data_IF_906986636118
#
_entry.id   IF_906986636118
#
_cell.length_a   1.000
_cell.length_b   1.000
_cell.length_c   1.000
_cell.angle_alpha   90.00
_cell.angle_beta   90.00
_cell.angle_gamma   90.00
#
_symmetry.space_group_name_H-M   'P 1'
#
loop_
_entity.id
_entity.type
_entity.pdbx_description
1 polymer ?
#
# COMPACT_ATOMS: atom_id res chain seq x y z
N UNK A 1 0.96 12.68 3.57
CA UNK A 1 0.92 12.24 5.19
C UNK A 1 -0.13 10.94 4.90
N UNK A 2 0.56 9.81 4.62
CA UNK A 2 -0.42 8.93 4.26
C UNK A 2 -0.73 8.22 5.74
N UNK A 3 0.31 7.67 5.94
CA UNK A 3 0.04 6.79 7.13
C UNK A 3 -0.60 7.65 8.72
N UNK A 4 -0.54 8.99 9.06
CA UNK A 4 -0.88 9.86 9.68
C UNK A 4 -2.80 9.64 9.43
N UNK A 5 -3.32 9.82 7.90
CA UNK A 5 -4.72 9.85 7.08
C UNK A 5 -5.01 8.78 7.38
N UNK A 6 -4.19 7.39 7.51
CA UNK A 6 -4.82 6.35 7.53
C UNK A 6 -5.21 5.96 8.88
N UNK A 7 -4.98 6.34 9.69
CA UNK A 7 -5.02 5.81 10.95
C UNK A 7 -4.10 4.88 11.56
N UNK A 8 -2.94 4.38 10.59
CA UNK A 8 -1.90 3.12 10.70
C UNK A 8 -2.94 2.09 10.51
N UNK A 9 -3.78 2.04 9.89
CA UNK A 9 -4.42 0.64 9.47
C UNK A 9 -4.80 0.53 7.99
N UNK A 10 -4.65 -0.74 7.92
CA UNK A 10 -4.97 -1.30 6.48
C UNK A 10 -6.11 -0.77 6.03
N UNK A 11 -6.43 0.10 4.71
CA UNK A 11 -7.08 0.47 4.35
C UNK A 11 -8.80 -0.51 3.99
N UNK A 12 -8.18 -1.84 3.89
CA UNK A 12 -9.34 -3.24 3.74
C UNK A 12 -9.70 -3.57 4.36
N UNK A 13 -8.55 -4.56 5.64
CA UNK A 13 -8.67 -5.04 6.49
C UNK A 13 -8.76 -4.32 8.08
N UNK A 14 -8.41 -3.40 7.82
CA UNK A 14 -8.67 -2.19 9.35
C UNK A 14 -7.69 -2.29 10.56
N UNK A 15 -6.65 -4.30 10.22
CA UNK A 15 -5.63 -4.22 10.87
C UNK A 15 -4.84 -2.89 11.29
N UNK A 16 -4.28 -2.42 12.45
CA UNK A 16 -3.26 -1.90 12.81
C UNK A 16 -1.99 -2.57 11.96
N UNK A 17 -0.89 -1.47 11.68
CA UNK A 17 -0.06 -1.69 10.30
C UNK A 17 1.68 -1.75 11.05
N UNK A 18 1.45 -1.78 12.41
CA UNK A 18 2.73 -1.15 13.21
C UNK A 18 3.01 -2.66 14.09
N UNK A 19 2.84 -3.44 14.33
CA UNK A 19 3.21 -4.48 15.75
C UNK A 19 3.83 -3.82 16.54
N UNK A 20 3.33 -4.10 17.73
CA UNK A 20 3.96 -3.19 18.77
C UNK A 20 5.73 -4.35 19.21
N UNK A 21 6.44 -3.77 20.27
CA UNK A 21 7.21 -4.08 20.38
C UNK A 21 7.41 -5.31 21.17
N UNK A 22 8.43 -6.28 21.38
CA UNK A 22 8.03 -7.43 22.53
C UNK A 22 9.40 -6.98 23.08
N UNK A 23 9.55 -7.78 24.39
CA UNK A 23 10.77 -7.91 25.25
C UNK A 23 12.53 -7.94 24.77
N UNK A 24 12.19 -8.23 23.22
CA UNK A 24 13.46 -8.86 22.67
C UNK A 24 13.68 -8.00 21.46
N UNK A 25 12.65 -8.14 20.74
CA UNK A 25 12.43 -7.02 19.36
C UNK A 25 11.26 -5.68 19.12
N UNK A 26 12.09 -5.03 18.38
CA UNK A 26 11.32 -3.31 18.21
C UNK A 26 10.25 -4.06 17.96
N UNK A 27 9.84 -2.77 17.41
CA UNK A 27 8.53 -2.32 17.20
C UNK A 27 8.07 -3.01 15.42
N UNK A 28 7.43 -3.41 14.71
CA UNK A 28 7.11 -3.94 13.21
C UNK A 28 6.60 -3.38 12.33
N UNK A 29 6.73 -2.99 11.21
CA UNK A 29 5.96 -2.58 10.19
C UNK A 29 5.91 -3.24 9.36
N UNK A 30 4.16 -3.65 9.27
CA UNK A 30 3.79 -4.39 8.07
C UNK A 30 2.94 -4.39 6.73
N UNK A 31 3.21 -2.72 6.73
CA UNK A 31 2.09 -1.63 5.87
C UNK A 31 2.89 -1.48 4.92
N UNK A 32 2.41 -1.28 3.65
CA UNK A 32 3.11 -0.46 3.24
C UNK A 32 2.07 0.26 2.02
N UNK A 33 2.94 1.97 1.19
CA UNK A 33 2.31 2.33 0.59
C UNK A 33 2.21 1.81 -0.89
N UNK A 34 1.28 1.73 -1.39
CA UNK A 34 0.77 0.76 -2.59
C UNK A 34 0.47 1.90 -3.16
N UNK A 35 0.91 1.57 -4.85
CA UNK A 35 -0.08 2.78 -6.00
C UNK A 35 -1.09 1.78 -6.17
N UNK A 36 -2.25 2.90 -6.51
CA UNK A 36 -3.29 2.20 -7.08
C UNK A 36 -3.38 1.86 -8.72
N UNK A 37 -2.42 2.79 -9.07
CA UNK A 37 -1.75 2.76 -10.49
C UNK A 37 -0.36 2.93 -10.74
N UNK A 38 -0.17 1.12 -10.85
CA UNK A 38 1.57 1.63 -11.35
C UNK A 38 2.26 2.46 -12.02
N UNK A 39 3.69 2.63 -11.38
CA UNK A 39 4.32 3.14 -12.48
C UNK A 39 5.20 2.17 -13.31
N UNK A 40 5.06 1.19 -13.04
CA UNK A 40 5.95 0.71 -14.17
C UNK A 40 5.60 -0.23 -15.25
N UNK A 41 5.78 0.46 -16.44
CA UNK A 41 5.56 -0.82 -17.55
C UNK A 41 4.95 -1.90 -17.62
N UNK A 42 4.15 -2.60 -18.03
CA UNK A 42 3.67 -3.97 -18.13
C UNK A 42 3.30 -4.75 -16.08
N UNK A 43 3.21 -3.57 -15.05
CA UNK A 43 3.27 -4.14 -13.88
C UNK A 43 1.84 -4.06 -13.72
N UNK A 44 1.41 -4.00 -12.85
CA UNK A 44 -0.17 -4.52 -11.47
C UNK A 44 -0.71 -3.21 -12.20
N UNK A 45 -2.13 -3.48 -12.97
CA UNK A 45 -3.05 -2.18 -12.71
C UNK A 45 -2.20 -0.86 -13.84
N UNK A 46 -1.54 -1.17 -14.53
CA UNK A 46 -0.25 -0.27 -15.09
C UNK A 46 -1.17 0.40 -16.38
N UNK A 47 -1.37 1.86 -16.46
CA UNK A 47 -2.42 2.36 -17.18
C UNK A 47 -1.28 3.08 -18.13
N UNK A 48 -1.41 3.03 -19.57
CA UNK A 48 -0.20 3.91 -19.94
C UNK A 48 -0.89 5.41 -20.76
N UNK A 49 -2.35 5.54 -20.10
CA UNK A 49 -3.10 6.86 -20.52
C UNK A 49 -2.75 7.65 -19.12
N UNK A 50 -2.50 7.10 -17.92
CA UNK A 50 -2.22 7.69 -16.55
C UNK A 50 -0.72 8.75 -16.87
N UNK A 51 -0.87 9.95 -15.99
CA UNK A 51 -0.28 10.88 -15.87
C UNK A 51 1.14 10.70 -15.39
N UNK A 52 2.51 10.62 -15.66
CA UNK A 52 3.38 10.05 -14.80
C UNK A 52 4.25 10.63 -13.82
N UNK A 53 3.56 12.18 -14.02
CA UNK A 53 3.95 13.25 -12.76
C UNK A 53 2.85 13.15 -11.51
N UNK A 54 1.38 12.40 -11.78
CA UNK A 54 0.64 11.99 -10.93
C UNK A 54 0.98 10.03 -10.34
N UNK A 55 1.85 9.76 -10.68
CA UNK A 55 2.71 8.27 -10.07
C UNK A 55 2.48 8.18 -8.48
N UNK A 56 3.80 9.10 -8.01
CA UNK A 56 3.89 9.04 -6.41
C UNK A 56 2.88 10.24 -5.84
N UNK A 57 1.38 10.52 -6.92
CA UNK A 57 0.52 11.74 -5.82
C UNK A 57 0.04 10.98 -4.47
N UNK A 58 -0.25 11.46 -3.82
CA UNK A 58 -1.01 11.18 -2.67
C UNK A 58 -2.34 10.33 -2.83
N UNK A 59 -2.75 11.42 -4.16
CA UNK A 59 -4.19 10.39 -4.72
C UNK A 59 -4.07 9.09 -5.50
N UNK A 60 -2.99 8.88 -5.64
CA UNK A 60 -2.67 7.34 -6.38
C UNK A 60 -1.97 7.03 -4.83
N UNK A 61 -1.61 6.93 -4.14
CA UNK A 61 -1.12 6.08 -2.96
C UNK A 61 -2.39 5.73 -1.98
N UNK A 62 -2.31 4.24 -1.73
CA UNK A 62 -3.10 3.35 -0.15
C UNK A 62 -2.36 2.73 0.58
N UNK A 63 -2.46 2.98 1.94
CA UNK A 63 -2.07 2.03 2.86
C UNK A 63 -2.69 1.01 2.85
N UNK A 64 -1.99 -0.41 2.98
CA UNK A 64 -2.45 -1.36 3.12
C UNK A 64 -1.33 -2.44 3.79
N UNK A 65 -2.28 -3.72 4.36
CA UNK A 65 -0.57 -4.70 5.03
C UNK A 65 -0.26 -5.46 3.82
N UNK A 66 0.85 -6.21 3.83
CA UNK A 66 1.68 -7.05 2.82
C UNK A 66 0.55 -8.01 2.19
N UNK A 67 0.17 -8.42 2.99
CA UNK A 67 -1.23 -9.64 2.45
C UNK A 67 -1.82 -8.89 1.66
N UNK A 68 -2.67 -7.75 1.59
CA UNK A 68 -3.64 -7.12 0.64
C UNK A 68 -2.60 -6.87 -0.12
N UNK A 69 -1.73 -5.89 -0.07
CA UNK A 69 -0.43 -5.49 -1.27
C UNK A 69 -0.43 -6.72 -1.99
N UNK A 70 0.21 -7.63 -1.53
CA UNK A 70 0.74 -8.86 -2.61
C UNK A 70 -0.83 -9.22 -3.55
N UNK A 71 -1.80 -9.41 -2.49
CA UNK A 71 -3.25 -9.64 -3.23
C UNK A 71 -3.75 -8.91 -4.49
N UNK A 72 -3.74 -7.85 -4.25
CA UNK A 72 -4.16 -7.12 -5.42
C UNK A 72 -3.47 -6.67 -6.75
N UNK A 73 -1.93 -7.40 -6.54
CA UNK A 73 -0.61 -6.91 -7.32
C UNK A 73 -1.00 -8.53 -8.09
N UNK A 74 -1.15 -9.58 -7.58
CA UNK A 74 -0.97 -10.84 -8.08
C UNK A 74 -2.99 -11.29 -8.68
N UNK A 75 -3.85 -10.89 -8.27
CA UNK A 75 -4.98 -11.23 -8.35
C UNK A 75 -6.16 -9.84 -8.93
N UNK A 76 -5.31 -9.25 -10.08
CA UNK A 76 -6.29 -8.21 -10.71
C UNK A 76 -7.89 -7.99 -11.08
N UNK A 77 -8.11 -9.51 -11.07
CA UNK A 77 -9.46 -9.49 -11.89
C UNK A 77 -10.58 -9.86 -10.64
N UNK A 78 -10.10 -9.75 -9.70
CA UNK A 78 -11.00 -10.26 -8.38
C UNK A 78 -11.34 -9.02 -7.27
#
# INVERSE_FOLDING_TARGET
MLWGRSGNRCSICKIELVIEATTQDAPSVIGEECHIISGQVNGPRYNSNYDKELIDSYENLILLCSVHHKMIDDQQET
#
